data_IF_541665420439
#
_entry.id   IF_541665420439
#
_cell.length_a   1.000
_cell.length_b   1.000
_cell.length_c   1.000
_cell.angle_alpha   90.00
_cell.angle_beta   90.00
_cell.angle_gamma   90.00
#
_symmetry.space_group_name_H-M   'P 1'
#
loop_
_entity.id
_entity.type
_entity.pdbx_description
1 polymer ?
#
# COMPACT_ATOMS: atom_id res chain seq x y z
N UNK A 1 -2.11 -20.80 2.33
CA UNK A 1 -2.02 -22.27 3.62
C UNK A 1 -0.99 -21.25 4.78
N UNK A 2 0.22 -20.59 3.97
CA UNK A 2 1.51 -19.90 5.09
C UNK A 2 0.63 -19.05 5.64
N UNK A 3 0.17 -17.96 5.61
CA UNK A 3 -0.73 -17.13 6.44
C UNK A 3 -1.74 -17.67 7.42
N UNK A 4 -2.61 -18.82 7.05
CA UNK A 4 -3.31 -19.50 7.73
C UNK A 4 -2.37 -20.15 9.05
N UNK A 5 -1.10 -20.92 8.56
CA UNK A 5 -0.20 -21.56 10.09
C UNK A 5 -0.17 -20.51 10.40
N UNK A 6 0.75 -19.73 9.99
CA UNK A 6 1.11 -18.07 11.20
C UNK A 6 0.15 -17.66 11.66
N UNK A 7 -0.99 -17.10 11.60
CA UNK A 7 -1.84 -16.98 12.39
C UNK A 7 -2.35 -17.69 13.85
N UNK A 8 -2.34 -19.30 13.60
CA UNK A 8 -2.56 -20.02 14.32
C UNK A 8 -0.97 -20.51 15.31
N UNK A 9 0.31 -19.93 14.62
CA UNK A 9 1.56 -20.11 15.50
C UNK A 9 1.37 -18.72 16.26
N UNK A 10 1.02 -17.47 16.24
CA UNK A 10 1.39 -16.35 16.31
C UNK A 10 0.26 -15.26 17.08
N UNK A 11 -0.73 -16.60 17.76
CA UNK A 11 -1.83 -15.95 17.81
C UNK A 11 -2.20 -14.51 18.43
N UNK A 12 -2.38 -13.30 18.01
CA UNK A 12 -2.10 -12.06 18.56
C UNK A 12 -0.99 -11.58 18.71
N UNK A 13 0.48 -12.32 18.21
CA UNK A 13 1.34 -11.90 18.38
C UNK A 13 1.98 -10.56 16.62
N UNK A 14 1.56 -11.43 15.70
CA UNK A 14 1.43 -10.87 14.19
C UNK A 14 0.23 -10.33 14.01
N UNK A 15 -0.18 -9.48 13.67
CA UNK A 15 -0.97 -8.91 12.28
C UNK A 15 -0.62 -8.65 10.95
N UNK A 16 -1.18 -9.18 10.46
CA UNK A 16 -1.06 -8.95 8.72
C UNK A 16 -1.70 -8.23 7.76
N UNK A 17 -1.12 -7.44 7.18
CA UNK A 17 -1.28 -6.18 6.65
C UNK A 17 -1.10 -6.35 5.07
N UNK A 18 -1.69 -6.19 4.37
CA UNK A 18 -1.92 -6.57 2.79
C UNK A 18 -2.40 -5.75 1.40
N UNK A 19 -1.07 -5.17 0.62
CA UNK A 19 -1.53 -4.50 -0.62
C UNK A 19 -1.65 -5.58 -1.82
N UNK A 20 -2.84 -5.39 -2.41
CA UNK A 20 -2.84 -5.97 -3.41
C UNK A 20 -2.80 -5.15 -4.69
N UNK A 21 -1.93 -5.21 -5.81
CA UNK A 21 -1.43 -6.61 -6.61
C UNK A 21 0.27 -6.56 -5.39
N UNK A 22 0.67 -5.53 -5.18
CA UNK A 22 1.89 -5.11 -4.29
C UNK A 22 1.48 -3.65 -3.35
N UNK A 23 2.87 -4.12 -2.52
CA UNK A 23 3.38 -2.71 -1.74
C UNK A 23 2.91 -1.37 -2.44
N UNK A 24 3.27 -1.19 -3.67
CA UNK A 24 3.57 0.00 -4.40
C UNK A 24 2.12 0.29 -4.53
N UNK A 25 0.96 -0.08 -4.66
CA UNK A 25 -0.36 -0.12 -4.63
C UNK A 25 -0.54 0.94 -3.78
N UNK A 26 0.29 0.72 -2.27
CA UNK A 26 -0.16 1.62 -1.37
C UNK A 26 0.76 3.28 -1.79
N UNK A 27 1.61 2.75 -2.44
CA UNK A 27 2.91 4.40 -2.46
C UNK A 27 1.83 5.50 -3.70
N UNK A 28 0.84 4.09 -4.66
CA UNK A 28 0.27 5.39 -5.56
C UNK A 28 -0.86 6.15 -4.46
N UNK A 29 -1.32 5.37 -3.21
CA UNK A 29 -2.66 6.10 -2.93
C UNK A 29 -2.17 7.17 -2.31
N UNK A 30 -1.15 7.73 -2.34
CA UNK A 30 -0.63 8.97 -2.00
C UNK A 30 -0.38 10.10 -2.96
N UNK A 31 -0.60 10.02 -4.06
CA UNK A 31 -1.04 10.70 -5.29
C UNK A 31 -2.25 10.89 -5.47
N UNK A 32 -2.88 9.72 -5.57
CA UNK A 32 -4.11 9.16 -6.43
C UNK A 32 -5.37 8.38 -5.86
N UNK A 33 -6.32 9.13 -5.66
CA UNK A 33 -7.63 7.83 -5.55
C UNK A 33 -7.54 7.11 -6.52
N UNK A 34 -7.69 5.82 -6.63
CA UNK A 34 -7.84 4.66 -7.80
C UNK A 34 -8.45 3.32 -7.05
N UNK A 35 -9.81 2.97 -7.21
CA UNK A 35 -10.03 1.68 -7.70
C UNK A 35 -9.99 0.80 -8.67
N UNK A 36 -9.09 1.14 -9.88
CA UNK A 36 -8.90 0.45 -10.81
C UNK A 36 -8.22 -0.98 -10.59
N UNK A 37 -8.47 -2.11 -11.06
CA UNK A 37 -7.67 -2.98 -11.13
C UNK A 37 -6.64 -3.22 -12.03
N UNK A 38 -5.62 -3.59 -10.98
CA UNK A 38 -4.23 -3.69 -11.53
C UNK A 38 -3.79 -5.41 -11.63
N UNK A 39 -3.53 -5.60 -12.41
CA UNK A 39 -2.79 -7.11 -13.27
C UNK A 39 -1.99 -7.48 -12.24
N UNK A 40 -1.17 -6.62 -12.20
CA UNK A 40 0.20 -7.33 -11.32
C UNK A 40 1.24 -5.87 -11.06
N UNK A 41 2.29 -6.04 -9.71
CA UNK A 41 2.92 -4.56 -9.48
C UNK A 41 3.61 -3.75 -10.52
N UNK A 42 4.11 -4.19 -11.93
CA UNK A 42 3.94 -3.35 -12.78
C UNK A 42 3.59 -2.26 -13.37
N UNK A 43 1.79 -3.10 -13.20
CA UNK A 43 0.93 -1.82 -14.06
C UNK A 43 0.59 -0.88 -12.64
N UNK A 44 0.86 -1.15 -11.88
CA UNK A 44 0.94 -0.05 -10.68
C UNK A 44 2.38 0.84 -10.44
N UNK A 45 3.47 0.31 -10.91
CA UNK A 45 4.64 1.24 -10.74
C UNK A 45 4.43 2.03 -12.44
N UNK A 46 4.06 1.81 -13.17
CA UNK A 46 3.44 2.58 -14.56
C UNK A 46 2.72 3.76 -14.65
N UNK A 47 1.69 3.56 -13.31
CA UNK A 47 1.10 4.45 -12.89
C UNK A 47 1.58 4.95 -12.22
N UNK A 48 2.07 4.95 -10.91
CA UNK A 48 2.99 5.19 -10.26
C UNK A 48 4.24 6.45 -10.50
N UNK A 49 4.62 6.55 -11.91
CA UNK A 49 5.41 6.89 -12.68
C UNK A 49 4.92 8.15 -13.61
N UNK A 50 3.38 8.59 -13.26
CA UNK A 50 3.19 9.93 -14.14
C UNK A 50 3.45 10.85 -13.34
N UNK A 51 3.83 11.69 -14.54
CA UNK A 51 4.18 13.06 -14.00
C UNK A 51 3.23 13.73 -12.79
N UNK A 52 3.83 14.32 -11.93
CA UNK A 52 4.03 14.75 -10.09
C UNK A 52 2.88 13.55 -9.33
N UNK A 53 4.04 12.30 -9.32
CA UNK A 53 4.04 11.47 -8.78
C UNK A 53 5.58 10.58 -8.51
N UNK A 54 5.42 9.75 -8.56
CA UNK A 54 7.01 9.34 -8.62
C UNK A 54 7.87 8.99 -9.70
N UNK A 55 8.03 9.85 -10.51
CA UNK A 55 8.56 9.56 -12.00
C UNK A 55 9.59 8.84 -12.32
N UNK A 56 10.75 8.81 -11.44
CA UNK A 56 12.07 7.80 -11.02
C UNK A 56 12.12 6.94 -10.19
N UNK A 57 10.39 6.38 -10.05
CA UNK A 57 10.40 5.05 -8.82
C UNK A 57 11.21 3.92 -9.62
N UNK A 58 11.94 2.88 -8.64
CA UNK A 58 12.64 2.34 -8.48
C UNK A 58 12.49 1.21 -8.09
N UNK A 59 12.71 -0.20 -7.66
CA UNK A 59 12.29 -1.20 -6.67
C UNK A 59 13.57 -1.65 -6.33
N UNK A 60 14.57 -0.24 -5.72
CA UNK A 60 16.45 -0.96 -5.24
C UNK A 60 16.34 0.41 -4.15
N UNK A 61 17.05 -0.52 -3.39
CA UNK A 61 17.57 0.12 -2.02
C UNK A 61 18.26 1.72 -2.42
N UNK A 62 18.78 1.82 -3.34
CA UNK A 62 19.30 2.84 -3.76
C UNK A 62 18.49 4.23 -3.95
N UNK A 63 17.50 3.56 -4.64
CA UNK A 63 16.44 4.59 -4.86
C UNK A 63 15.70 4.97 -3.41
N UNK A 64 15.23 3.97 -2.40
CA UNK A 64 15.18 4.52 -1.53
C UNK A 64 15.65 5.42 -0.73
N UNK A 65 16.83 4.85 -0.55
CA UNK A 65 17.95 5.71 0.24
C UNK A 65 18.22 7.04 -0.57
N UNK A 66 18.34 7.44 -1.47
CA UNK A 66 18.90 8.81 -2.36
C UNK A 66 17.45 9.78 -2.85
N UNK A 67 16.42 9.12 -2.45
CA UNK A 67 15.20 9.97 -3.19
C UNK A 67 14.50 10.62 -2.09
N UNK A 68 14.72 10.44 -0.52
CA UNK A 68 14.32 11.18 0.43
C UNK A 68 12.58 10.30 0.31
N UNK A 69 12.17 9.22 0.13
CA UNK A 69 10.85 8.90 -0.03
C UNK A 69 10.06 8.52 0.72
N UNK A 70 10.73 8.51 1.99
CA UNK A 70 10.17 8.84 3.32
C UNK A 70 9.38 10.31 3.91
N UNK A 71 10.09 11.16 3.39
CA UNK A 71 9.50 12.63 3.60
C UNK A 71 8.77 12.95 2.53
N UNK A 72 8.47 12.34 1.27
CA UNK A 72 7.65 13.04 0.00
C UNK A 72 6.51 12.38 0.70
N UNK A 73 6.33 11.01 0.57
CA UNK A 73 4.89 10.23 1.54
C UNK A 73 4.26 11.07 2.48
N UNK A 74 4.94 11.40 3.87
CA UNK A 74 4.85 11.36 4.71
C UNK A 74 4.12 12.63 4.53
N UNK A 75 4.33 13.66 3.99
CA UNK A 75 3.24 14.80 3.61
C UNK A 75 2.26 14.35 2.95
N UNK A 76 2.06 13.58 2.13
CA UNK A 76 0.82 13.03 1.89
C UNK A 76 0.28 11.95 2.20
N UNK A 77 0.59 11.03 3.61
CA UNK A 77 -0.30 10.27 4.24
C UNK A 77 -1.80 9.95 4.73
N UNK A 78 -1.95 11.32 4.92
CA UNK A 78 -3.39 11.50 5.10
C UNK A 78 -4.62 11.33 3.88
N UNK A 79 -3.78 11.61 2.69
CA UNK A 79 -4.30 11.19 1.37
C UNK A 79 -4.18 9.88 0.94
N UNK A 80 -3.28 9.15 1.20
CA UNK A 80 -3.19 7.79 1.25
C UNK A 80 -4.24 7.06 2.12
N UNK A 81 -3.93 7.36 3.68
CA UNK A 81 -5.19 6.64 4.23
C UNK A 81 -6.86 7.06 3.84
N UNK A 82 -7.01 7.76 3.72
CA UNK A 82 -8.49 8.37 3.03
C UNK A 82 -9.12 7.48 1.39
N UNK A 83 -7.88 7.90 0.52
CA UNK A 83 -7.69 6.87 -0.29
C UNK A 83 -8.02 5.29 -0.21
N UNK A 84 -7.26 4.64 0.32
CA UNK A 84 -7.44 3.55 0.99
C UNK A 84 -8.44 3.05 1.61
N UNK A 85 -9.27 4.31 2.38
CA UNK A 85 -10.34 3.47 3.25
C UNK A 85 -11.47 3.86 2.25
N UNK A 86 -11.26 4.43 1.78
CA UNK A 86 -12.55 4.87 0.35
C UNK A 86 -12.78 3.29 -0.48
N UNK A 87 -11.88 2.58 -0.72
CA UNK A 87 -11.73 1.04 -1.76
C UNK A 87 -12.30 0.39 -0.99
N UNK A 88 -13.47 -0.36 -1.55
CA UNK A 88 -14.61 -1.11 -0.96
C UNK A 88 -13.84 -2.39 -1.98
N UNK A 89 -13.64 -3.28 -0.74
CA UNK A 89 -13.01 -5.07 -1.13
C UNK A 89 -14.04 -5.54 -1.46
N UNK A 90 -14.42 -6.21 -2.85
CA UNK A 90 -15.21 -7.18 -3.37
C UNK A 90 -14.51 -8.65 -3.09
N UNK A 91 -14.85 -9.36 -1.73
CA UNK A 91 -13.98 -10.50 -1.35
C UNK A 91 -14.09 -11.72 -2.43
N UNK A 92 -14.96 -11.31 -3.57
CA UNK A 92 -15.21 -12.31 -4.42
C UNK A 92 -14.75 -12.54 -5.61
N UNK A 93 -14.10 -11.08 -5.84
CA UNK A 93 -13.21 -10.72 -6.88
C UNK A 93 -11.53 -10.55 -6.10
N UNK A 94 -10.68 -11.27 -6.53
CA UNK A 94 -9.32 -11.48 -6.05
C UNK A 94 -8.67 -10.84 -6.88
N UNK A 95 -8.83 -9.95 -7.67
CA UNK A 95 -8.33 -8.98 -8.64
C UNK A 95 -8.50 -7.11 -7.90
N UNK A 96 -9.53 -7.22 -7.04
CA UNK A 96 -9.20 -5.81 -6.73
C UNK A 96 -8.35 -5.72 -6.04
N UNK A 97 -7.61 -3.95 -6.55
CA UNK A 97 -6.58 -3.75 -5.89
C UNK A 97 -6.85 -3.05 -4.64
N UNK A 98 -6.36 -3.20 -3.63
CA UNK A 98 -6.71 -2.52 -2.05
C UNK A 98 -5.08 -2.44 -1.49
N UNK A 99 -4.92 -1.62 -0.62
CA UNK A 99 -3.82 -1.62 0.67
C UNK A 99 -4.82 -1.51 1.52
N UNK A 100 -4.41 -2.49 3.03
CA UNK A 100 -4.85 -2.52 4.21
C UNK A 100 -3.68 -1.82 4.72
N UNK A 101 -2.58 -1.01 4.85
CA UNK A 101 -1.79 -0.20 5.44
C UNK A 101 -1.93 1.17 6.12
N UNK A 102 -3.29 1.25 5.61
CA UNK A 102 -4.09 2.03 6.65
C UNK A 102 -4.49 2.27 7.89
N UNK A 103 -4.52 0.80 8.17
CA UNK A 103 -4.97 -0.07 9.38
C UNK A 103 -3.57 0.02 10.24
N UNK A 104 -2.70 -0.14 9.82
CA UNK A 104 -1.48 0.12 11.01
C UNK A 104 -1.59 1.18 11.46
N UNK A 105 -1.51 2.24 10.82
CA UNK A 105 -1.58 3.45 11.45
C UNK A 105 -3.03 3.64 12.12
N UNK A 106 -4.52 2.96 12.13
CA UNK A 106 -5.07 3.07 12.87
C UNK A 106 -4.65 2.61 14.18
N UNK A 107 -4.35 1.32 14.27
CA UNK A 107 -3.79 0.67 15.12
C UNK A 107 -2.98 1.22 16.16
N UNK A 108 -1.70 2.28 15.41
CA UNK A 108 -0.66 2.79 16.48
C UNK A 108 -0.72 4.13 16.65
N UNK A 109 -2.18 4.58 15.53
CA UNK A 109 -2.29 6.10 16.17
C UNK A 109 -3.45 5.94 17.14
N UNK A 110 -4.15 4.88 17.30
CA UNK A 110 -5.09 4.58 18.61
C UNK A 110 -4.58 4.32 19.96
N UNK A 111 -3.74 3.81 19.58
CA UNK A 111 -2.38 3.84 21.48
C UNK A 111 -1.67 4.66 21.68
N UNK A 112 -1.84 6.36 21.26
CA UNK A 112 -1.33 6.95 21.94
C UNK A 112 -2.35 7.91 22.62
#
# INVERSE_FOLDING_TARGET
KEKSSCIKAYKNEIYFIESNPAFEFWLLLHFVFTDRQFRNCDEVITELKKNGRLEKYEKSIEYFSKNNLYLQLKEKLESAINHARSISIDINNPHTSYSRVFEVFEELLQKR
#
